data_IF_692481065958
#
_entry.id   IF_692481065958
#
_cell.length_a   1.000
_cell.length_b   1.000
_cell.length_c   1.000
_cell.angle_alpha   90.00
_cell.angle_beta   90.00
_cell.angle_gamma   90.00
#
_symmetry.space_group_name_H-M   'P 1'
#
loop_
_entity.id
_entity.type
_entity.pdbx_description
1 polymer ?
#
# COMPACT_ATOMS: atom_id res chain seq x y z
N UNK A 1 58.30 12.65 -28.34
CA UNK A 1 57.19 11.47 -29.03
C UNK A 1 57.68 9.66 -27.38
N UNK A 2 56.91 9.73 -26.57
CA UNK A 2 57.22 8.85 -25.67
C UNK A 2 57.26 8.88 -24.69
N UNK A 3 55.24 9.06 -24.01
CA UNK A 3 55.47 9.29 -22.60
C UNK A 3 55.07 6.88 -22.06
N UNK A 4 55.31 7.13 -20.70
CA UNK A 4 54.74 6.20 -20.05
C UNK A 4 54.00 6.59 -18.68
N UNK A 5 53.05 6.31 -18.66
CA UNK A 5 51.95 6.76 -17.44
C UNK A 5 51.93 5.54 -15.79
N UNK A 6 52.60 6.36 -14.85
CA UNK A 6 52.77 5.36 -13.71
C UNK A 6 50.82 5.47 -13.22
N UNK A 7 50.54 4.46 -13.47
CA UNK A 7 49.30 3.84 -12.64
C UNK A 7 49.40 3.83 -10.99
N UNK A 8 48.72 5.19 -10.41
CA UNK A 8 47.99 4.93 -9.12
C UNK A 8 47.02 3.59 -9.05
N UNK A 9 47.82 2.98 -8.32
CA UNK A 9 46.70 1.53 -7.60
C UNK A 9 46.21 2.35 -6.74
N UNK A 10 44.60 2.07 -6.54
CA UNK A 10 44.16 2.05 -5.50
C UNK A 10 43.85 0.78 -4.39
N UNK A 11 44.27 1.01 -3.09
CA UNK A 11 44.51 0.33 -2.33
C UNK A 11 43.09 -0.12 -1.95
N UNK A 12 43.12 -1.14 -2.44
CA UNK A 12 41.44 -2.30 -2.11
C UNK A 12 41.71 -2.60 -0.57
N UNK A 13 41.71 -1.58 0.19
CA UNK A 13 41.31 -1.95 1.81
C UNK A 13 40.73 -3.23 1.91
N UNK A 14 41.44 -4.13 2.71
CA UNK A 14 40.81 -5.79 3.53
C UNK A 14 39.82 -4.87 4.20
N UNK A 15 38.33 -5.03 3.91
CA UNK A 15 37.55 -5.47 5.29
C UNK A 15 37.43 -6.35 6.13
N UNK A 16 37.40 -6.16 7.27
CA UNK A 16 37.37 -7.35 8.33
C UNK A 16 35.77 -7.63 8.44
N UNK A 17 35.94 -9.20 8.35
CA UNK A 17 35.17 -10.31 8.45
C UNK A 17 33.73 -9.71 9.55
N UNK A 18 34.33 -8.80 10.36
CA UNK A 18 32.83 -8.48 10.97
C UNK A 18 31.72 -7.45 10.85
N UNK A 19 32.80 -6.55 9.44
CA UNK A 19 32.29 -5.61 8.47
C UNK A 19 31.42 -6.02 7.64
N UNK A 20 31.24 -7.61 7.01
CA UNK A 20 30.84 -8.11 6.32
C UNK A 20 29.58 -8.12 6.44
N UNK A 21 29.42 -9.20 7.89
CA UNK A 21 28.34 -9.73 8.62
C UNK A 21 26.97 -8.15 8.98
N UNK A 22 27.61 -6.94 9.24
CA UNK A 22 26.76 -6.19 9.51
C UNK A 22 26.34 -5.27 8.57
N UNK A 23 26.94 -5.55 7.23
CA UNK A 23 26.25 -5.31 6.17
C UNK A 23 24.85 -5.97 5.48
N UNK A 24 25.47 -7.52 5.35
CA UNK A 24 24.44 -8.43 4.98
C UNK A 24 23.54 -8.43 5.73
N UNK A 25 23.24 -8.39 7.10
CA UNK A 25 22.19 -8.05 7.85
C UNK A 25 20.72 -6.48 7.46
N UNK A 26 21.70 -5.57 7.17
CA UNK A 26 20.81 -4.50 6.76
C UNK A 26 20.40 -4.65 5.31
N UNK A 27 21.27 -5.16 4.18
CA UNK A 27 20.66 -5.16 3.37
C UNK A 27 19.42 -6.47 2.81
N UNK A 28 19.44 -7.63 4.14
CA UNK A 28 18.30 -8.49 4.55
C UNK A 28 17.38 -7.45 4.91
N UNK A 29 17.63 -6.74 5.48
CA UNK A 29 16.14 -5.60 6.82
C UNK A 29 15.48 -5.01 5.60
N UNK A 30 16.36 -4.47 4.31
CA UNK A 30 16.01 -3.64 3.38
C UNK A 30 14.63 -3.78 2.39
N UNK A 31 14.17 -5.00 2.87
CA UNK A 31 12.94 -5.22 2.31
C UNK A 31 11.53 -4.20 3.31
N UNK A 32 11.79 -3.73 3.88
CA UNK A 32 10.96 -3.58 5.04
C UNK A 32 9.98 -1.90 4.92
N UNK A 33 9.82 -1.64 3.65
CA UNK A 33 8.99 -0.44 3.88
C UNK A 33 7.90 -0.03 2.61
N UNK A 34 7.70 -1.52 2.39
CA UNK A 34 6.47 -1.76 1.11
C UNK A 34 5.30 -2.85 1.47
N UNK A 35 4.64 -2.03 1.60
CA UNK A 35 2.83 -2.81 1.88
C UNK A 35 2.08 -3.22 0.85
N UNK A 36 1.62 -4.35 1.27
CA UNK A 36 0.81 -4.78 0.36
C UNK A 36 -1.03 -4.80 0.61
N UNK A 37 -1.19 -4.52 -0.82
CA UNK A 37 -2.99 -4.02 -0.67
C UNK A 37 -3.55 -4.68 -1.01
N UNK A 38 -4.86 -4.78 -0.55
CA UNK A 38 -6.41 -5.52 -1.96
C UNK A 38 -6.60 -4.77 -2.77
N UNK A 39 -6.58 -5.35 -3.66
CA UNK A 39 -7.17 -4.54 -5.06
C UNK A 39 -8.48 -5.25 -5.85
N UNK A 40 -9.48 -4.10 -6.14
CA UNK A 40 -10.67 -4.72 -6.77
C UNK A 40 -11.58 -3.58 -7.59
N UNK A 41 -11.90 -3.63 -8.26
CA UNK A 41 -12.66 -2.90 -9.70
C UNK A 41 -13.92 -2.99 -8.86
N UNK A 42 -14.22 -2.06 -9.53
CA UNK A 42 -16.05 -1.42 -9.21
C UNK A 42 -17.11 -2.54 -9.85
N UNK A 43 -16.17 -3.13 -11.22
CA UNK A 43 -17.39 -4.09 -11.82
C UNK A 43 -16.70 -5.26 -12.13
N UNK A 44 -15.66 -5.94 -11.16
CA UNK A 44 -15.51 -7.18 -11.08
C UNK A 44 -15.38 -7.52 -9.07
N UNK A 45 -16.00 -8.66 -9.66
CA UNK A 45 -16.35 -8.80 -8.21
C UNK A 45 -15.13 -10.17 -7.80
N UNK A 46 -13.62 -9.42 -8.32
CA UNK A 46 -12.27 -10.43 -8.25
C UNK A 46 -11.94 -9.47 -6.90
N UNK A 47 -11.37 -10.15 -5.91
CA UNK A 47 -10.22 -9.05 -5.00
C UNK A 47 -8.80 -10.01 -5.50
N UNK A 48 -7.72 -8.84 -5.93
CA UNK A 48 -6.23 -9.78 -6.07
C UNK A 48 -5.50 -8.59 -4.87
N UNK A 49 -4.62 -8.80 -5.07
CA UNK A 49 -3.54 -8.42 -3.85
C UNK A 49 -2.21 -8.10 -4.61
N UNK A 50 -2.03 -6.76 -4.26
CA UNK A 50 -0.86 -5.96 -4.57
C UNK A 50 0.17 -5.73 -3.80
N UNK A 51 1.58 -6.15 -4.42
CA UNK A 51 2.66 -5.47 -3.66
C UNK A 51 3.41 -4.61 -3.65
N UNK A 52 4.22 -4.06 -2.68
CA UNK A 52 5.20 -2.95 -3.05
C UNK A 52 4.90 -1.37 -3.17
N UNK A 53 3.57 -1.29 -2.60
CA UNK A 53 2.91 -0.13 -2.48
C UNK A 53 3.26 0.68 -1.14
N UNK A 54 3.27 2.04 -0.89
CA UNK A 54 3.55 3.07 0.18
C UNK A 54 2.29 3.22 0.73
N UNK A 55 1.17 2.98 0.34
CA UNK A 55 0.03 3.04 0.99
C UNK A 55 -1.27 2.74 0.38
N UNK A 56 -2.43 1.92 1.56
CA UNK A 56 -3.67 1.41 0.44
C UNK A 56 -4.79 2.39 0.63
N UNK A 57 -5.71 2.51 -0.25
CA UNK A 57 -6.73 2.92 -0.31
C UNK A 57 -8.17 2.53 -0.90
N UNK A 58 -8.92 2.90 -0.16
CA UNK A 58 -10.24 2.37 -0.96
C UNK A 58 -11.13 3.46 -1.07
N UNK A 59 -11.95 3.25 -2.21
CA UNK A 59 -12.86 4.22 -2.48
C UNK A 59 -14.43 3.70 -2.16
N UNK A 60 -15.62 4.30 -1.63
CA UNK A 60 -17.04 3.62 -1.27
C UNK A 60 -17.99 5.12 -2.15
N UNK A 61 -18.63 5.12 -3.28
CA UNK A 61 -19.70 5.53 -3.34
C UNK A 61 -21.33 4.87 -2.98
N UNK A 62 -21.99 5.66 -2.00
CA UNK A 62 -22.89 5.11 -1.38
C UNK A 62 -24.14 5.07 -2.13
N UNK A 63 -24.27 6.42 -3.30
CA UNK A 63 -25.15 6.13 -4.41
C UNK A 63 -25.49 4.61 -4.91
N UNK A 64 -24.62 4.68 -5.91
CA UNK A 64 -23.95 3.12 -5.95
C UNK A 64 -23.81 1.97 -5.31
N UNK A 65 -23.26 1.96 -4.10
CA UNK A 65 -22.93 0.77 -3.37
C UNK A 65 -22.20 0.11 -3.78
N UNK A 66 -21.06 0.67 -4.40
CA UNK A 66 -19.86 -0.03 -5.07
C UNK A 66 -18.76 -0.04 -4.09
N UNK A 67 -17.75 -0.43 -4.30
CA UNK A 67 -15.93 -0.44 -3.94
C UNK A 67 -14.84 -0.20 -4.57
N UNK A 68 -14.27 0.36 -4.89
CA UNK A 68 -13.02 -0.05 -5.40
C UNK A 68 -11.82 0.60 -4.19
N UNK A 69 -10.56 -0.73 -4.45
CA UNK A 69 -9.68 -0.97 -3.67
C UNK A 69 -8.50 -0.47 -4.11
N UNK A 70 -6.92 -0.08 -3.74
CA UNK A 70 -6.18 -0.47 -4.70
C UNK A 70 -4.36 0.03 -3.44
N UNK A 71 -3.62 0.53 -4.29
CA UNK A 71 -2.34 1.14 -3.39
C UNK A 71 -2.04 1.75 -4.26
N UNK A 72 -1.04 2.66 -3.63
CA UNK A 72 -0.29 3.68 -4.61
C UNK A 72 1.29 3.47 -3.99
N UNK A 73 2.23 3.66 -5.50
CA UNK A 73 3.58 3.21 -5.37
C UNK A 73 4.66 4.47 -4.76
N UNK A 74 3.90 5.74 -5.13
CA UNK A 74 4.13 7.32 -4.41
C UNK A 74 3.95 7.75 -2.86
N UNK A 75 4.77 7.85 -2.54
CA UNK A 75 5.02 8.80 -1.09
C UNK A 75 3.35 9.61 -1.04
N UNK A 76 2.76 9.65 0.26
CA UNK A 76 1.82 10.34 0.26
C UNK A 76 1.55 12.04 0.78
N UNK A 77 2.73 12.17 1.42
CA UNK A 77 3.49 13.55 0.93
C UNK A 77 4.15 14.24 0.15
N UNK A 78 4.18 13.50 -1.34
CA UNK A 78 4.02 13.69 -2.69
C UNK A 78 2.68 13.79 -3.66
N UNK A 79 1.66 13.68 -2.79
CA UNK A 79 0.14 13.63 -3.36
C UNK A 79 -0.66 13.72 -2.42
N UNK A 80 -0.47 14.70 -1.16
CA UNK A 80 -1.20 15.03 -0.77
C UNK A 80 -2.35 16.12 -0.59
N UNK A 81 -2.57 16.51 -1.92
CA UNK A 81 -3.92 17.29 -2.39
C UNK A 81 -5.36 16.60 -1.87
N UNK A 82 -4.87 15.01 -2.31
CA UNK A 82 -5.68 14.37 -2.66
C UNK A 82 -6.04 13.13 -1.83
N UNK A 83 -4.25 12.87 -0.47
CA UNK A 83 -4.55 12.09 -0.10
C UNK A 83 -4.36 12.92 1.65
N UNK A 84 -4.83 13.73 1.77
CA UNK A 84 -4.33 14.86 2.99
C UNK A 84 -5.49 13.63 4.07
N UNK A 85 -4.03 13.24 5.49
CA UNK A 85 -4.31 12.48 6.22
C UNK A 85 -4.28 13.12 7.69
N UNK A 86 -4.49 14.85 7.57
CA UNK A 86 -4.10 15.53 8.24
C UNK A 86 -5.21 15.80 10.00
N UNK A 87 -6.21 14.82 9.53
CA UNK A 87 -7.36 15.08 10.48
C UNK A 87 -7.18 13.41 11.49
N UNK A 88 -6.19 12.52 11.32
CA UNK A 88 -6.90 11.34 11.75
C UNK A 88 -7.67 10.35 11.23
N UNK A 89 -8.94 10.59 10.88
CA UNK A 89 -9.65 10.19 10.29
C UNK A 89 -8.96 9.18 9.05
N UNK A 90 -9.51 7.71 8.87
CA UNK A 90 -9.09 6.87 8.17
C UNK A 90 -9.97 6.72 6.74
N UNK A 91 -11.00 7.81 6.70
CA UNK A 91 -12.05 8.05 5.54
C UNK A 91 -12.58 8.89 5.81
N UNK A 92 -12.77 9.82 4.45
CA UNK A 92 -13.76 11.72 4.54
C UNK A 92 -14.45 11.33 3.00
N UNK A 93 -15.72 12.03 3.69
CA UNK A 93 -16.59 11.66 2.70
C UNK A 93 -16.19 13.32 1.69
N UNK A 94 -15.93 12.85 0.43
CA UNK A 94 -15.61 13.83 -0.35
C UNK A 94 -17.03 14.28 -1.64
N UNK A 95 -17.25 15.46 -1.78
CA UNK A 95 -18.04 15.82 -3.60
C UNK A 95 -16.87 15.67 -4.23
N UNK A 96 -16.89 14.73 -5.71
CA UNK A 96 -16.27 14.76 -6.97
C UNK A 96 -17.09 14.77 -7.78
N UNK A 97 -16.53 15.45 -8.52
CA UNK A 97 -17.49 16.09 -10.33
C UNK A 97 -16.68 15.03 -11.17
N UNK A 98 -17.13 14.54 -12.05
CA UNK A 98 -17.19 13.59 -13.06
C UNK A 98 -18.39 13.53 -14.12
N UNK A 99 -17.52 14.25 -15.69
CA UNK A 99 -18.86 14.69 -16.96
C UNK A 99 -19.73 15.30 -16.24
N UNK A 100 -19.52 16.68 -15.48
CA UNK A 100 -20.47 17.81 -15.13
C UNK A 100 -21.32 16.76 -14.22
N UNK A 101 -21.14 16.02 -13.60
CA UNK A 101 -21.91 14.98 -12.46
C UNK A 101 -21.28 15.20 -11.35
N UNK A 102 -22.56 15.73 -10.29
CA UNK A 102 -21.50 16.06 -9.00
C UNK A 102 -21.91 14.24 -8.08
N UNK A 103 -21.27 13.72 -7.07
CA UNK A 103 -21.35 12.33 -6.61
C UNK A 103 -20.66 12.77 -5.16
N UNK A 104 -21.11 11.69 -4.40
CA UNK A 104 -20.39 11.47 -3.02
C UNK A 104 -19.33 10.18 -2.90
N UNK A 105 -18.04 10.43 -2.45
CA UNK A 105 -16.99 9.12 -2.60
C UNK A 105 -16.75 9.20 -1.00
N UNK A 106 -16.33 8.08 -0.18
CA UNK A 106 -15.67 8.11 0.82
C UNK A 106 -14.35 8.19 0.22
N UNK A 107 -13.11 8.62 0.79
CA UNK A 107 -11.96 8.26 0.30
C UNK A 107 -11.22 7.89 1.48
N UNK A 108 -10.45 7.03 1.47
CA UNK A 108 -9.82 5.71 2.75
C UNK A 108 -8.64 5.92 2.29
N UNK A 109 -7.59 5.99 3.27
CA UNK A 109 -6.26 5.94 3.56
C UNK A 109 -6.05 5.01 4.67
N UNK A 110 -4.86 4.02 4.27
CA UNK A 110 -3.96 3.30 5.55
C UNK A 110 -2.68 2.95 5.33
N UNK A 111 -2.13 2.71 6.03
CA UNK A 111 -0.64 2.98 6.09
C UNK A 111 -0.12 0.96 6.85
N UNK A 112 -1.01 0.28 6.58
CA UNK A 112 -0.53 -1.04 7.51
C UNK A 112 -1.05 -2.03 5.97
N UNK A 113 -0.40 -3.13 6.12
CA UNK A 113 -0.72 -4.19 5.22
C UNK A 113 -2.00 -4.77 5.38
N UNK A 114 -2.58 -4.79 3.97
CA UNK A 114 -4.15 -5.06 3.68
C UNK A 114 -5.33 -4.44 4.43
N UNK A 115 -4.59 -3.97 5.10
CA UNK A 115 -5.67 -1.87 5.80
C UNK A 115 -7.20 -2.04 5.11
N UNK A 116 -7.35 -2.05 3.84
CA UNK A 116 -8.18 -0.99 3.15
C UNK A 116 -9.54 -1.95 2.81
N UNK A 117 -9.46 -2.93 4.08
CA UNK A 117 -10.91 -3.67 3.59
C UNK A 117 -12.03 -2.51 4.31
N UNK A 118 -13.36 -3.02 3.96
CA UNK A 118 -13.84 -3.99 3.19
C UNK A 118 -14.62 -3.78 2.11
N UNK A 119 -14.29 -5.30 1.52
CA UNK A 119 -14.61 -5.38 -0.21
C UNK A 119 -16.10 -5.26 -0.66
N UNK A 120 -17.32 -4.71 0.26
CA UNK A 120 -18.40 -3.97 -0.22
C UNK A 120 -19.15 -3.27 0.79
N UNK A 121 -19.92 -1.84 0.30
CA UNK A 121 -20.38 -0.89 0.82
C UNK A 121 -21.09 -1.59 2.40
N UNK A 122 -21.56 -2.94 1.72
CA UNK A 122 -23.03 -2.60 3.02
C UNK A 122 -21.91 -3.27 4.42
N UNK A 123 -20.46 -3.92 4.08
CA UNK A 123 -19.96 -4.08 5.45
C UNK A 123 -19.29 -2.75 6.08
N UNK A 124 -18.77 -2.12 4.56
CA UNK A 124 -18.25 -0.65 5.16
C UNK A 124 -19.39 0.33 6.09
N UNK A 125 -20.30 0.41 5.61
CA UNK A 125 -21.11 1.05 6.42
C UNK A 125 -21.81 0.40 7.79
N UNK A 126 -21.83 -0.98 7.83
CA UNK A 126 -22.11 -1.80 9.14
C UNK A 126 -20.79 -1.47 10.06
N UNK A 127 -19.71 -0.68 9.50
CA UNK A 127 -18.34 -0.58 10.21
C UNK A 127 -18.71 1.61 10.52
N UNK A 128 -19.37 1.54 10.55
CA UNK A 128 -19.74 3.21 10.85
C UNK A 128 -19.10 3.79 9.84
N UNK A 129 -18.76 3.58 8.59
CA UNK A 129 -17.80 4.37 7.32
C UNK A 129 -16.23 4.56 7.79
N UNK A 130 -15.36 2.96 8.58
CA UNK A 130 -14.45 3.28 8.84
C UNK A 130 -13.82 1.73 8.34
N UNK A 131 -12.41 1.55 7.67
CA UNK A 131 -11.59 0.80 7.50
C UNK A 131 -10.98 0.48 8.50
N UNK A 132 -10.85 0.89 9.67
CA UNK A 132 -9.70 0.85 10.83
C UNK A 132 -10.38 -0.42 11.48
N UNK A 133 -9.45 -1.63 11.58
CA UNK A 133 -10.17 -2.41 11.91
C UNK A 133 -10.30 -2.46 13.68
N UNK A 134 -12.08 -3.70 13.78
CA UNK A 134 -12.21 -3.47 15.14
C UNK A 134 -11.20 -4.34 16.06
N UNK A 135 -10.94 -3.97 17.13
CA UNK A 135 -10.05 -4.95 18.42
C UNK A 135 -10.47 -6.51 18.22
N UNK A 136 -11.26 -6.77 17.68
CA UNK A 136 -11.26 -8.50 17.89
C UNK A 136 -10.96 -8.79 16.40
N UNK A 137 -10.85 -7.92 15.31
CA UNK A 137 -10.71 -8.41 14.07
C UNK A 137 -9.10 -8.84 13.37
N UNK A 138 -8.53 -7.87 14.00
CA UNK A 138 -6.97 -7.97 13.57
C UNK A 138 -6.40 -9.30 13.63
N UNK A 139 -6.79 -9.79 14.84
CA UNK A 139 -6.46 -11.70 15.39
C UNK A 139 -6.63 -12.44 13.54
N UNK A 140 -7.90 -12.55 12.78
CA UNK A 140 -8.37 -13.20 12.29
C UNK A 140 -7.37 -12.88 10.66
N UNK A 141 -7.22 -11.78 10.48
CA UNK A 141 -6.45 -11.20 9.11
C UNK A 141 -4.45 -12.00 9.37
N UNK A 142 -4.10 -11.65 10.59
CA UNK A 142 -2.77 -12.68 10.61
C UNK A 142 -2.87 -14.04 10.29
N UNK A 143 -4.04 -14.91 10.28
CA UNK A 143 -4.17 -16.29 10.19
C UNK A 143 -4.96 -16.90 9.18
N UNK A 144 -5.26 -15.72 7.96
CA UNK A 144 -5.48 -15.65 6.73
C UNK A 144 -4.25 -16.01 5.83
N UNK A 145 -3.94 -17.26 5.54
CA UNK A 145 -2.84 -17.09 4.37
C UNK A 145 -3.03 -16.65 2.79
N UNK A 146 -2.27 -16.04 2.18
CA UNK A 146 -2.02 -15.64 0.92
C UNK A 146 -2.54 -16.90 -0.18
N UNK A 147 -3.54 -17.50 -0.06
CA UNK A 147 -4.20 -18.70 -0.86
C UNK A 147 -4.75 -17.81 -2.83
N UNK A 148 -3.55 -17.38 -2.98
CA UNK A 148 -3.71 -17.43 -4.26
C UNK A 148 -5.00 -18.50 -5.09
N UNK A 149 -6.41 -17.95 -5.13
CA UNK A 149 -7.47 -18.77 -5.45
C UNK A 149 -6.35 -18.74 -7.16
N UNK A 150 -6.13 -19.85 -8.21
CA UNK A 150 -5.64 -20.46 -9.28
C UNK A 150 -7.15 -20.69 -8.93
N UNK A 151 -8.04 -20.53 -9.42
CA UNK A 151 -9.13 -20.66 -10.03
C UNK A 151 -8.95 -22.01 -11.24
N UNK A 152 -8.84 -23.37 -10.77
CA UNK A 152 -8.67 -24.58 -11.85
C UNK A 152 -9.81 -24.73 -12.39
N UNK A 153 -10.29 -24.02 -14.27
CA UNK A 153 -11.43 -24.87 -14.79
C UNK A 153 -10.20 -24.97 -15.84
#
# INVERSE_FOLDING_TARGET
MGGASTKVGADLETLSPTSTFLLLTIFLASSALCLTCYKKDRYIDMVDVIHHQKFCWSFYVPEERTVTLGGHYIHTNSTAKVWNTENGEDCRLEKMVSFEEEYNMYVCLCLTDRCNWPFSYKKFAARNFSIKAKAGEQLLDSMIPSFSFTKMI
#
